data_IF_835721745039
#
_entry.id   IF_835721745039
#
_cell.length_a   1.000
_cell.length_b   1.000
_cell.length_c   1.000
_cell.angle_alpha   90.00
_cell.angle_beta   90.00
_cell.angle_gamma   90.00
#
_symmetry.space_group_name_H-M   'P 1'
#
loop_
_entity.id
_entity.type
_entity.pdbx_description
1 polymer ?
#
# COMPACT_ATOMS: atom_id res chain seq x y z
N UNK A 1 -1.20 9.98 -8.61
CA UNK A 1 -0.44 9.04 -7.16
C UNK A 1 0.50 9.56 -6.27
N UNK A 2 0.36 9.39 -5.14
CA UNK A 2 1.04 9.55 -4.34
C UNK A 2 1.91 8.55 -3.49
N UNK A 3 3.27 8.63 -3.08
CA UNK A 3 3.77 7.36 -2.73
C UNK A 3 4.99 8.39 -1.34
N UNK A 4 5.04 7.53 -0.34
CA UNK A 4 5.23 7.93 0.94
C UNK A 4 5.60 7.24 2.32
N UNK A 5 6.16 7.92 3.48
CA UNK A 5 6.27 6.77 4.49
C UNK A 5 5.62 7.54 5.87
N UNK A 6 5.20 6.74 6.59
CA UNK A 6 4.71 7.25 8.03
C UNK A 6 6.34 8.40 9.14
N UNK A 7 5.80 9.19 9.62
CA UNK A 7 6.94 10.03 10.04
C UNK A 7 8.25 9.34 11.15
N UNK A 8 7.41 8.06 11.62
CA UNK A 8 8.51 7.47 12.42
C UNK A 8 8.98 6.23 12.14
N UNK A 9 8.86 6.58 10.54
CA UNK A 9 9.40 5.65 9.64
C UNK A 9 9.25 3.55 9.48
N UNK A 10 7.96 3.73 10.36
CA UNK A 10 7.60 2.02 10.67
C UNK A 10 6.54 1.36 9.60
N UNK A 11 5.99 2.69 8.28
CA UNK A 11 5.62 2.17 7.55
C UNK A 11 5.85 3.18 6.19
N UNK A 12 5.25 1.83 4.81
CA UNK A 12 5.05 2.84 3.42
C UNK A 12 3.63 2.80 3.42
N UNK A 13 3.56 4.59 2.75
CA UNK A 13 2.20 3.89 1.87
C UNK A 13 1.86 4.43 0.84
N UNK A 14 1.35 4.42 -0.36
CA UNK A 14 1.05 4.61 -1.56
C UNK A 14 -0.51 5.21 -1.81
N UNK A 15 -1.29 6.33 -2.21
CA UNK A 15 -1.91 7.34 -2.49
C UNK A 15 -2.57 7.68 -3.95
N UNK A 16 -4.17 6.43 -4.28
CA UNK A 16 -4.55 6.79 -5.74
C UNK A 16 -5.76 7.97 -5.10
N UNK A 17 -5.39 8.78 -6.14
CA UNK A 17 -7.05 9.76 -6.29
C UNK A 17 -7.69 9.84 -7.49
N UNK A 18 -8.59 9.56 -7.95
CA UNK A 18 -9.66 9.71 -9.30
C UNK A 18 -10.79 10.18 -8.80
N UNK A 19 -11.52 11.26 -9.48
CA UNK A 19 -12.58 11.83 -9.81
C UNK A 19 -12.94 11.56 -8.26
N UNK A 20 -12.41 12.51 -7.15
CA UNK A 20 -12.78 13.03 -5.92
C UNK A 20 -13.23 11.74 -5.02
N UNK A 21 -12.46 10.88 -5.49
CA UNK A 21 -12.24 9.54 -4.60
C UNK A 21 -10.97 9.17 -4.13
N UNK A 22 -10.71 8.77 -2.99
CA UNK A 22 -9.22 7.66 -3.07
C UNK A 22 -9.31 6.85 -2.14
N UNK A 23 -8.21 6.03 -2.75
CA UNK A 23 -7.87 4.41 -2.11
C UNK A 23 -6.39 5.00 -1.18
N UNK A 24 -5.86 4.26 -0.24
CA UNK A 24 -4.22 4.24 -0.01
C UNK A 24 -3.85 2.93 0.68
N UNK A 25 -2.82 2.49 0.24
CA UNK A 25 -2.62 1.47 1.08
C UNK A 25 -1.03 1.79 1.83
N UNK A 26 -1.60 1.36 2.91
CA UNK A 26 -0.25 1.01 4.32
C UNK A 26 0.28 -0.51 4.40
N UNK A 27 1.69 -0.32 4.47
CA UNK A 27 1.98 -1.81 4.94
C UNK A 27 3.28 -1.17 5.17
N UNK A 28 4.01 -1.61 6.55
CA UNK A 28 4.80 -1.98 7.25
C UNK A 28 6.21 -3.31 6.91
N UNK A 29 6.00 -4.22 5.96
CA UNK A 29 6.14 -5.66 5.14
C UNK A 29 6.28 -6.38 6.13
N UNK A 30 5.73 -6.63 6.72
CA UNK A 30 5.58 -7.76 8.01
C UNK A 30 4.34 -8.08 8.49
N UNK A 31 3.44 -6.83 9.24
CA UNK A 31 2.51 -7.87 9.83
C UNK A 31 1.00 -6.48 9.66
N UNK A 32 1.54 -5.46 9.82
CA UNK A 32 0.95 -4.33 9.77
C UNK A 32 0.32 -3.93 8.19
N UNK A 33 -0.64 -3.86 7.92
CA UNK A 33 -1.16 -3.83 6.55
C UNK A 33 -2.90 -3.35 6.63
N UNK A 34 -3.17 -1.83 5.85
CA UNK A 34 -4.27 -1.81 5.49
C UNK A 34 -4.50 -1.05 4.40
N UNK A 35 -5.91 -1.07 4.23
CA UNK A 35 -6.54 -0.54 2.89
C UNK A 35 -7.51 0.57 3.50
N UNK A 36 -7.81 1.89 2.62
CA UNK A 36 -8.21 2.87 2.91
C UNK A 36 -8.82 3.38 1.89
N UNK A 37 -10.29 3.78 1.72
CA UNK A 37 -10.97 4.60 1.02
C UNK A 37 -12.02 5.57 1.27
N UNK A 38 -12.48 6.44 0.65
CA UNK A 38 -13.27 7.35 1.04
C UNK A 38 -12.90 8.34 0.36
N UNK A 39 -13.68 9.58 0.14
CA UNK A 39 -13.84 11.13 -0.32
C UNK A 39 -12.50 11.52 -0.50
N UNK A 40 -12.15 12.61 -1.70
CA UNK A 40 -11.65 13.78 -1.23
C UNK A 40 -12.27 15.00 -2.12
N UNK A 41 -12.74 15.66 -0.65
CA UNK A 41 -13.22 16.66 -1.08
C UNK A 41 -12.78 18.20 -0.80
N UNK A 42 -12.61 19.30 -1.48
CA UNK A 42 -11.61 20.72 -1.57
C UNK A 42 -10.29 19.92 -1.24
N UNK A 43 -9.46 19.13 -1.71
CA UNK A 43 -8.17 18.64 -1.25
C UNK A 43 -7.98 18.34 0.01
N UNK A 44 -8.91 17.67 0.36
CA UNK A 44 -8.96 17.08 1.81
C UNK A 44 -9.30 15.24 1.79
N UNK A 45 -8.86 14.87 2.39
CA UNK A 45 -8.95 13.08 2.03
C UNK A 45 -9.16 13.10 3.79
N UNK A 46 -10.53 11.83 3.51
CA UNK A 46 -11.29 11.62 4.69
C UNK A 46 -11.41 9.87 4.48
N UNK A 47 -10.59 9.28 4.47
CA UNK A 47 -10.58 7.75 4.53
C UNK A 47 -10.74 6.89 5.44
N UNK A 48 -11.55 6.13 5.58
CA UNK A 48 -11.83 4.64 6.37
C UNK A 48 -11.31 3.39 5.96
N UNK A 49 -10.99 2.60 6.64
CA UNK A 49 -10.20 1.48 7.10
C UNK A 49 -11.04 0.08 7.56
N UNK A 50 -9.98 -0.70 7.76
CA UNK A 50 -10.53 -1.89 8.94
C UNK A 50 -10.55 -1.52 10.53
N UNK A 51 -11.14 -2.69 10.77
CA UNK A 51 -11.47 -1.72 12.37
C UNK A 51 -11.33 -0.72 13.10
N UNK A 52 -11.84 0.41 12.42
CA UNK A 52 -12.04 1.81 12.65
C UNK A 52 -10.28 2.39 12.47
N UNK A 53 -9.81 1.87 11.18
CA UNK A 53 -8.58 2.63 10.91
C UNK A 53 -8.71 3.86 10.26
N UNK A 54 -8.01 4.90 10.24
CA UNK A 54 -8.34 6.40 9.46
C UNK A 54 -6.80 6.78 9.05
N UNK A 55 -7.58 7.40 7.73
CA UNK A 55 -6.43 8.70 7.14
C UNK A 55 -7.16 9.48 6.88
N UNK A 56 -6.42 10.57 7.46
CA UNK A 56 -6.39 12.18 6.78
C UNK A 56 -6.00 13.04 6.72
N UNK A 57 -5.65 13.58 5.68
CA UNK A 57 -5.09 14.41 4.90
C UNK A 57 -5.23 15.41 3.91
N UNK A 58 -4.54 16.62 3.42
CA UNK A 58 -4.30 17.44 2.71
C UNK A 58 -3.37 17.04 1.29
N UNK A 59 -4.13 17.29 0.68
CA UNK A 59 -3.02 17.84 -1.07
C UNK A 59 -2.68 19.14 -1.10
N UNK A 60 -1.82 19.34 -0.93
CA UNK A 60 -1.25 20.39 -1.44
C UNK A 60 0.21 20.81 -2.16
N UNK A 61 0.78 20.93 -3.26
CA UNK A 61 1.53 21.35 -4.46
C UNK A 61 2.37 20.16 -4.75
N UNK A 62 1.63 18.79 -5.23
CA UNK A 62 2.26 17.98 -5.17
C UNK A 62 2.04 17.00 -4.24
N UNK A 63 1.97 17.39 -2.95
CA UNK A 63 2.29 16.25 -1.86
C UNK A 63 0.78 16.05 -1.00
N UNK A 64 0.38 14.78 -0.39
CA UNK A 64 -0.16 14.48 0.38
C UNK A 64 0.21 14.83 1.95
N UNK A 65 0.07 15.53 3.02
CA UNK A 65 0.31 15.16 4.75
C UNK A 65 -1.42 15.15 5.39
N UNK A 66 -0.50 14.42 6.85
CA UNK A 66 -1.83 13.92 7.35
C UNK A 66 -1.64 13.03 8.51
N UNK A 67 -2.22 12.01 8.87
CA UNK A 67 -2.47 11.44 9.95
C UNK A 67 -2.54 9.96 9.39
N UNK A 68 -1.90 8.99 10.04
CA UNK A 68 -2.84 7.75 9.94
C UNK A 68 -3.08 6.91 11.41
N UNK A 69 -4.24 6.04 11.43
CA UNK A 69 -4.50 5.77 12.86
C UNK A 69 -4.44 4.09 12.47
N UNK A 70 -3.96 3.41 12.69
CA UNK A 70 -4.26 2.15 12.03
C UNK A 70 -3.38 0.73 13.26
N UNK A 71 -4.11 -0.21 13.72
CA UNK A 71 -3.90 -0.89 14.11
C UNK A 71 -2.45 -0.51 15.58
N UNK A 72 -2.64 0.19 16.21
CA UNK A 72 -1.98 0.59 17.12
C UNK A 72 -0.80 1.75 16.64
N UNK A 73 -0.56 1.90 15.30
CA UNK A 73 0.28 3.06 14.83
C UNK A 73 -0.58 4.33 14.63
N UNK A 74 -0.35 5.67 15.54
CA UNK A 74 -0.97 6.96 15.30
C UNK A 74 -0.15 7.43 14.95
N UNK A 75 0.16 8.66 13.52
CA UNK A 75 1.70 8.83 13.36
C UNK A 75 0.71 9.54 11.71
N UNK A 76 2.10 11.29 11.64
CA UNK A 76 2.03 11.39 10.83
C UNK A 76 2.49 10.92 9.40
N UNK A 77 2.13 11.51 7.92
CA UNK A 77 2.65 10.84 7.55
C UNK A 77 2.99 12.09 6.49
N UNK A 78 3.81 11.71 5.31
CA UNK A 78 4.10 12.76 4.13
C UNK A 78 4.10 11.60 2.91
N UNK A 79 3.42 11.63 1.45
CA UNK A 79 3.40 11.54 0.50
C UNK A 79 3.73 11.93 -0.52
N UNK A 80 4.43 12.11 -1.19
CA UNK A 80 4.79 12.75 -2.70
C UNK A 80 4.47 12.51 -4.02
N UNK A 81 4.05 13.39 -5.00
CA UNK A 81 3.17 12.58 -6.36
C UNK A 81 5.21 11.72 -6.65
N UNK A 82 4.39 10.95 -7.34
CA UNK A 82 4.95 9.63 -7.75
C UNK A 82 4.71 9.30 -9.08
N UNK A 83 5.59 8.77 -9.90
CA UNK A 83 5.59 8.18 -11.05
C UNK A 83 5.47 6.73 -11.09
N UNK A 84 5.34 5.91 -12.01
CA UNK A 84 6.17 4.30 -12.18
C UNK A 84 7.17 4.20 -12.20
N UNK A 85 8.12 3.04 -11.75
CA UNK A 85 7.07 1.98 -10.74
C UNK A 85 6.49 2.23 -9.33
N UNK A 86 6.35 3.66 -9.30
CA UNK A 86 5.79 3.99 -7.71
C UNK A 86 4.42 3.32 -7.37
N UNK A 87 3.74 3.00 -5.93
CA UNK A 87 2.81 2.74 -6.31
C UNK A 87 2.39 1.29 -5.19
N UNK A 88 0.99 1.05 -5.70
CA UNK A 88 0.49 -0.36 -5.28
C UNK A 88 0.65 -1.87 -6.00
N UNK A 89 1.34 -2.85 -6.10
CA UNK A 89 0.86 -3.86 -6.61
C UNK A 89 0.16 -4.94 -5.35
N UNK A 90 -0.15 -5.74 -6.11
CA UNK A 90 -1.54 -7.20 -6.06
C UNK A 90 -0.98 -8.01 -7.15
N UNK A 91 -1.49 -9.33 -6.02
CA UNK A 91 -1.44 -10.56 -6.52
C UNK A 91 -2.58 -11.70 -6.16
N UNK A 92 -3.02 -13.01 -6.41
CA UNK A 92 -3.87 -13.62 -6.05
C UNK A 92 -3.23 -15.05 -6.28
N UNK A 93 -3.05 -15.52 -5.83
CA UNK A 93 -2.75 -17.11 -6.29
C UNK A 93 -3.66 -17.85 -5.20
N UNK A 94 -3.41 -19.55 -5.67
CA UNK A 94 -4.11 -20.45 -5.01
C UNK A 94 -2.80 -20.99 -4.26
N UNK A 95 -2.19 -21.35 -3.22
CA UNK A 95 -1.14 -22.33 -2.54
C UNK A 95 -2.06 -23.47 -2.00
N UNK A 96 -2.01 -24.96 -2.15
CA UNK A 96 -2.14 -25.78 -1.02
C UNK A 96 -3.88 -25.40 -0.69
N UNK A 97 -4.32 -25.27 -1.95
CA UNK A 97 -5.78 -24.91 -1.74
C UNK A 97 -6.68 -23.91 -0.65
N UNK A 98 -5.46 -22.94 -0.61
CA UNK A 98 -5.50 -21.82 0.12
C UNK A 98 -5.05 -20.56 -0.99
N UNK A 99 -6.13 -19.80 -0.56
CA UNK A 99 -5.92 -18.12 -1.37
C UNK A 99 -5.42 -17.68 -0.50
N UNK A 100 -3.90 -17.20 -1.36
CA UNK A 100 -2.61 -16.60 -0.82
C UNK A 100 -2.61 -15.16 -1.52
N UNK A 101 -2.89 -13.83 -1.05
CA UNK A 101 -3.33 -12.69 -1.41
C UNK A 101 -2.07 -11.66 -0.96
N UNK A 102 -1.13 -11.28 -2.05
CA UNK A 102 0.12 -10.51 -1.54
C UNK A 102 -0.09 -9.25 -2.65
N UNK A 103 0.24 -8.06 -1.59
CA UNK A 103 0.39 -6.71 -1.91
C UNK A 103 1.36 -5.60 -1.39
N UNK A 104 2.20 -5.08 -2.28
CA UNK A 104 3.85 -4.19 -1.83
C UNK A 104 3.21 -3.21 -2.40
N UNK A 105 4.24 -2.19 -1.70
CA UNK A 105 4.11 -0.55 -1.56
C UNK A 105 5.46 -0.31 -2.33
N UNK A 106 5.28 0.09 -3.33
CA UNK A 106 6.65 0.52 -3.77
C UNK A 106 6.97 2.05 -4.12
N UNK A 107 8.00 2.12 -3.24
CA UNK A 107 8.60 4.01 -3.41
C UNK A 107 9.83 4.01 -3.49
N UNK A 108 9.63 5.45 -4.66
CA UNK A 108 11.04 5.85 -5.47
C UNK A 108 12.55 5.39 -4.58
N UNK A 109 12.95 4.91 -5.36
CA UNK A 109 14.36 4.56 -4.92
C UNK A 109 14.46 4.03 -3.52
N UNK A 110 13.33 2.94 -3.48
CA UNK A 110 13.52 1.84 -1.88
C UNK A 110 13.28 0.30 -2.72
N UNK A 111 13.41 -0.63 -2.33
CA UNK A 111 12.70 -1.62 -2.04
C UNK A 111 11.75 -1.65 -1.78
N UNK A 112 10.99 -2.61 -2.52
CA UNK A 112 9.50 -2.89 -2.63
C UNK A 112 9.37 -3.45 -1.13
N UNK A 113 8.31 -3.08 -0.04
CA UNK A 113 7.55 -3.48 0.90
C UNK A 113 6.34 -4.36 0.59
N UNK A 114 6.20 -5.57 0.81
CA UNK A 114 5.03 -6.22 0.38
C UNK A 114 4.77 -7.32 1.99
N UNK A 115 3.78 -7.72 2.45
CA UNK A 115 2.91 -8.67 3.01
C UNK A 115 1.75 -9.24 2.51
N UNK A 116 1.86 -10.80 2.26
CA UNK A 116 1.78 -12.17 2.16
C UNK A 116 0.19 -12.67 3.12
N UNK A 117 -0.76 -12.80 2.63
CA UNK A 117 -2.19 -13.10 3.11
C UNK A 117 -3.20 -14.14 3.30
N UNK A 118 -2.42 -15.15 3.54
CA UNK A 118 -2.64 -16.43 4.11
C UNK A 118 -4.41 -17.01 4.74
N UNK A 119 -5.50 -16.65 4.43
CA UNK A 119 -6.59 -16.86 5.59
C UNK A 119 -6.30 -15.73 6.40
N UNK A 120 -6.00 -14.86 6.57
CA UNK A 120 -5.97 -13.63 7.80
C UNK A 120 -4.08 -14.48 8.79
N UNK A 121 -3.97 -15.34 7.78
CA UNK A 121 -1.79 -15.36 8.40
C UNK A 121 -1.05 -14.28 7.32
N UNK A 122 -1.04 -13.53 7.96
CA UNK A 122 0.35 -12.48 7.37
C UNK A 122 1.89 -13.01 7.80
N UNK A 123 2.09 -13.01 6.50
CA UNK A 123 3.91 -13.01 6.53
C UNK A 123 4.60 -11.63 5.60
N UNK A 124 5.69 -11.89 5.33
CA UNK A 124 6.30 -10.97 4.71
C UNK A 124 6.51 -11.34 3.27
N UNK A 125 5.68 -10.93 2.29
CA UNK A 125 5.70 -11.53 0.65
C UNK A 125 7.22 -11.13 -0.05
N UNK A 126 7.15 -12.33 -0.81
CA UNK A 126 8.60 -12.28 -1.81
C UNK A 126 9.11 -11.00 -2.16
N UNK A 127 10.26 -10.77 -2.75
CA UNK A 127 10.86 -9.56 -3.14
C UNK A 127 9.98 -9.54 -4.66
N UNK A 128 9.53 -8.28 -5.08
CA UNK A 128 9.06 -7.71 -5.89
C UNK A 128 9.93 -7.06 -7.22
N UNK A 129 10.24 -7.85 -8.22
CA UNK A 129 10.90 -7.42 -9.16
C UNK A 129 10.32 -6.43 -9.78
N UNK A 130 11.15 -5.33 -10.47
CA UNK A 130 10.44 -3.89 -10.97
C UNK A 130 11.51 -3.82 -12.29
N UNK A 131 11.11 -3.49 -13.57
CA UNK A 131 9.62 -2.82 -13.85
C UNK A 131 8.88 -4.06 -14.05
N UNK A 132 8.82 -5.53 -14.12
CA UNK A 132 8.52 -6.33 -14.99
C UNK A 132 6.82 -6.84 -13.79
N UNK A 133 7.45 -6.63 -12.34
CA UNK A 133 6.30 -6.91 -11.66
C UNK A 133 6.26 -8.06 -11.60
N UNK A 134 7.32 -9.26 -11.48
CA UNK A 134 7.36 -10.24 -10.84
C UNK A 134 7.54 -10.44 -9.82
N UNK A 135 7.54 -11.96 -8.69
CA UNK A 135 7.95 -12.27 -7.63
C UNK A 135 7.65 -13.92 -7.89
N UNK A 136 8.74 -14.54 -6.60
CA UNK A 136 8.77 -16.24 -6.99
C UNK A 136 8.57 -16.20 -5.30
N UNK A 137 7.57 -17.87 -5.78
CA UNK A 137 6.95 -18.41 -4.44
C UNK A 137 7.90 -19.39 -3.91
N UNK A 138 7.95 -19.96 -2.79
CA UNK A 138 8.83 -20.88 -2.08
C UNK A 138 8.90 -22.04 -2.50
N UNK A 139 8.19 -22.38 -3.70
CA UNK A 139 7.63 -23.37 -4.58
C UNK A 139 9.02 -23.42 -5.99
N UNK A 140 9.15 -21.87 -6.12
CA UNK A 140 10.08 -22.05 -7.08
C UNK A 140 9.71 -20.84 -8.46
N UNK A 141 7.79 -20.88 -8.55
CA UNK A 141 6.78 -20.63 -9.18
C UNK A 141 7.37 -19.14 -9.61
N UNK A 142 7.38 -18.72 -10.76
CA UNK A 142 7.15 -17.13 -10.82
C UNK A 142 6.20 -16.34 -11.47
N UNK A 143 5.36 -15.49 -10.75
CA UNK A 143 4.23 -14.58 -10.82
C UNK A 143 4.21 -13.74 -11.07
N UNK A 144 3.29 -12.67 -11.74
CA UNK A 144 3.20 -11.59 -11.99
C UNK A 144 2.13 -10.38 -11.10
N UNK A 145 2.34 -9.73 -10.31
CA UNK A 145 1.32 -9.01 -9.30
C UNK A 145 1.16 -7.64 -10.86
N UNK A 146 0.34 -7.37 -10.78
CA UNK A 146 -0.62 -6.07 -11.21
C UNK A 146 -0.64 -4.88 -10.60
N UNK A 147 -0.25 -3.79 -11.11
CA UNK A 147 0.17 -2.48 -10.67
C UNK A 147 -1.35 -1.63 -10.77
N UNK A 148 -1.43 -1.53 -9.10
CA UNK A 148 -3.14 -0.86 -8.82
C UNK A 148 -3.11 0.40 -9.36
N UNK A 149 -4.26 0.49 -10.60
CA UNK A 149 -4.08 1.99 -11.54
C UNK A 149 -5.14 2.67 -10.62
N UNK A 150 -5.39 4.06 -10.65
CA UNK A 150 -6.22 4.79 -10.84
C UNK A 150 -7.89 4.09 -11.47
#
# INVERSE_FOLDING_TARGET
>A
MFAGRTEDDRASLAIIIVAGEAAAYLCDGTMLEAWFEGPVADGRLDLAGPNRATLTGIVDGGRVSGRIMAAGLATPFVAGAAAEPAGVYRASIVEDGVEVLFRWVVLPGVPPLGISNADGVRDKAPALRLPEGTFVTADGTTHRADRVSP
#
